data_IF_285490725462
#
_entry.id   IF_285490725462
#
_cell.length_a   1.000
_cell.length_b   1.000
_cell.length_c   1.000
_cell.angle_alpha   90.00
_cell.angle_beta   90.00
_cell.angle_gamma   90.00
#
_symmetry.space_group_name_H-M   'P 1'
#
loop_
_entity.id
_entity.type
_entity.pdbx_description
1 polymer ?
#
# COMPACT_ATOMS: atom_id res chain seq x y z
N UNK A 1 12.38 -13.94 1.00
CA UNK A 1 12.20 -12.93 -0.31
C UNK A 1 11.17 -12.51 -0.54
N UNK A 2 11.10 -10.85 -0.48
CA UNK A 2 9.70 -9.82 -0.68
C UNK A 2 9.37 -10.23 -2.16
N UNK A 3 8.17 -10.70 -2.51
CA UNK A 3 7.59 -10.84 -3.21
C UNK A 3 6.16 -9.75 -3.13
N UNK A 4 5.73 -9.14 -4.76
CA UNK A 4 4.45 -8.14 -4.80
C UNK A 4 3.53 -9.26 -4.30
N UNK A 5 3.09 -10.43 -4.36
CA UNK A 5 2.12 -11.23 -3.80
C UNK A 5 2.59 -11.12 -2.02
N UNK A 6 3.60 -10.93 -1.65
CA UNK A 6 3.48 -10.97 0.36
C UNK A 6 3.22 -9.59 0.29
N UNK A 7 3.67 -8.58 -0.52
CA UNK A 7 3.08 -7.26 0.06
C UNK A 7 1.77 -7.38 -0.14
N UNK A 8 1.25 -7.24 -1.22
CA UNK A 8 -0.18 -7.25 -1.19
C UNK A 8 -1.05 -8.25 0.41
N UNK A 9 -0.68 -9.68 0.40
CA UNK A 9 -1.40 -9.56 1.61
C UNK A 9 -0.95 -9.05 3.02
N UNK A 10 0.64 -8.35 3.17
CA UNK A 10 0.07 -7.59 4.11
C UNK A 10 -0.19 -6.95 4.04
N UNK A 11 -0.53 -6.37 3.57
CA UNK A 11 -1.64 -4.47 3.56
C UNK A 11 -2.90 -5.54 3.93
N UNK A 12 -3.43 -6.24 3.04
CA UNK A 12 -4.54 -6.66 3.12
C UNK A 12 -4.82 -7.32 4.33
N UNK A 13 -3.89 -7.68 4.87
CA UNK A 13 -4.23 -8.40 6.61
C UNK A 13 -4.22 -7.32 7.74
N UNK A 14 -3.11 -5.89 7.06
CA UNK A 14 -3.91 -4.88 8.12
C UNK A 14 -4.06 -4.16 8.25
N UNK A 15 -4.58 -3.65 7.13
CA UNK A 15 -5.77 -2.37 6.67
C UNK A 15 -6.86 -3.02 5.27
N UNK A 16 -8.08 -2.60 5.87
CA UNK A 16 -9.52 -2.32 5.41
C UNK A 16 -9.25 -2.21 3.80
N UNK A 17 -8.89 -2.63 2.73
CA UNK A 17 -8.95 -1.80 1.35
C UNK A 17 -9.87 -2.54 0.51
N UNK A 18 -10.10 -1.79 -0.63
CA UNK A 18 -11.28 -2.13 -1.40
C UNK A 18 -10.33 -2.31 -2.36
N UNK A 19 -9.17 -2.08 -3.00
CA UNK A 19 -8.12 -2.71 -3.62
C UNK A 19 -6.59 -2.62 -3.70
N UNK A 20 -6.16 -3.45 -3.92
CA UNK A 20 -4.87 -3.28 -3.48
C UNK A 20 -4.04 -4.47 -5.09
N UNK A 21 -3.20 -3.56 -5.58
CA UNK A 21 -2.42 -4.15 -6.60
C UNK A 21 -0.70 -3.90 -6.38
N UNK A 22 -0.05 -4.51 -6.07
CA UNK A 22 1.41 -4.72 -6.48
C UNK A 22 2.22 -5.15 -7.43
N UNK A 23 2.65 -4.40 -8.01
CA UNK A 23 3.76 -4.67 -9.37
C UNK A 23 5.38 -4.93 -8.65
N UNK A 24 6.41 -5.40 -9.06
CA UNK A 24 7.49 -5.04 -8.84
C UNK A 24 8.76 -5.99 -9.52
N UNK A 25 9.61 -6.08 -9.54
CA UNK A 25 10.76 -6.71 -10.43
C UNK A 25 11.81 -7.79 -9.60
N UNK A 26 11.52 -7.48 -7.99
CA UNK A 26 12.09 -8.08 -7.02
C UNK A 26 13.36 -7.00 -6.39
N UNK A 27 13.28 -6.21 -6.73
CA UNK A 27 14.35 -4.94 -6.48
C UNK A 27 13.34 -3.67 -6.43
N UNK A 28 12.56 -3.38 -7.01
CA UNK A 28 11.60 -1.79 -7.01
C UNK A 28 10.25 -2.47 -6.48
N UNK A 29 9.40 -2.02 -5.70
CA UNK A 29 8.06 -2.14 -5.87
C UNK A 29 7.06 -1.26 -6.36
N UNK A 30 5.94 -1.44 -7.04
CA UNK A 30 4.98 -0.36 -6.60
C UNK A 30 3.40 -0.99 -6.07
N UNK A 31 2.59 0.28 -5.31
CA UNK A 31 1.29 -0.44 -4.81
C UNK A 31 0.49 0.51 -5.33
N UNK A 32 -0.53 0.44 -5.56
CA UNK A 32 -1.44 1.04 -5.98
C UNK A 32 -2.77 0.74 -4.85
N UNK A 33 -3.11 1.53 -3.63
CA UNK A 33 -4.29 0.98 -2.82
C UNK A 33 -5.11 1.92 -2.35
N UNK A 34 -6.43 1.31 -2.22
CA UNK A 34 -7.80 2.18 -2.08
C UNK A 34 -8.39 1.54 -0.85
N UNK A 35 -8.51 2.18 0.02
CA UNK A 35 -8.88 2.03 0.87
C UNK A 35 -9.95 3.00 1.99
N UNK A 36 -11.05 3.08 2.72
CA UNK A 36 -11.95 3.83 3.00
C UNK A 36 -11.12 4.77 4.33
N UNK A 37 -9.91 4.01 4.93
CA UNK A 37 -9.20 4.60 6.08
C UNK A 37 -8.42 5.51 5.83
N UNK A 38 -8.03 6.11 4.27
CA UNK A 38 -7.67 6.93 3.83
C UNK A 38 -8.17 8.53 4.08
N UNK A 39 -9.25 8.81 4.31
CA UNK A 39 -10.27 9.25 4.21
C UNK A 39 -9.77 10.44 5.31
N UNK A 40 -9.27 11.74 4.77
CA UNK A 40 -9.60 12.75 6.07
C UNK A 40 -7.87 12.91 6.40
N UNK A 41 -7.37 12.29 5.95
CA UNK A 41 -5.49 11.93 5.88
C UNK A 41 -4.88 12.29 5.47
N UNK A 42 -3.61 12.82 4.93
CA UNK A 42 -2.80 13.50 4.55
C UNK A 42 -1.90 12.33 3.62
N UNK A 43 -0.88 12.70 2.87
CA UNK A 43 -0.13 11.48 2.26
C UNK A 43 0.45 10.86 2.97
N UNK A 44 1.23 11.45 3.84
CA UNK A 44 2.09 10.66 4.69
C UNK A 44 1.49 9.95 5.89
N UNK A 45 0.51 10.48 6.58
CA UNK A 45 -0.31 9.67 7.06
C UNK A 45 -0.86 8.27 6.65
N UNK A 46 -1.32 8.32 4.78
CA UNK A 46 -1.45 7.03 4.58
C UNK A 46 -1.11 6.10 4.27
N UNK A 47 0.32 6.61 4.09
CA UNK A 47 1.87 5.88 3.99
C UNK A 47 2.34 5.05 5.47
N UNK A 48 2.19 6.15 6.27
CA UNK A 48 2.07 5.13 7.65
C UNK A 48 1.41 3.98 7.95
N UNK A 49 0.06 4.47 7.46
CA UNK A 49 -0.82 3.32 8.11
C UNK A 49 -0.40 1.94 7.18
N UNK A 50 0.06 2.22 5.73
CA UNK A 50 0.44 0.90 4.88
C UNK A 50 1.51 0.76 5.14
N UNK A 51 2.89 1.34 5.63
CA UNK A 51 3.82 0.45 6.52
C UNK A 51 3.48 -0.05 7.99
N UNK A 52 2.30 0.55 8.58
CA UNK A 52 1.87 -0.09 10.20
C UNK A 52 1.52 -1.54 9.62
N UNK A 53 1.06 -1.83 8.11
CA UNK A 53 -0.20 -2.86 7.82
C UNK A 53 0.93 -4.01 7.68
N UNK A 54 2.29 -3.63 6.57
CA UNK A 54 2.95 -4.32 6.66
C UNK A 54 3.73 -4.96 7.79
N UNK A 55 4.40 -3.93 8.93
CA UNK A 55 5.34 -4.47 9.88
C UNK A 55 6.47 -4.80 9.54
N UNK A 56 7.00 -5.79 10.02
CA UNK A 56 8.51 -5.93 10.01
C UNK A 56 8.73 -6.65 8.48
N UNK A 57 7.65 -6.69 7.85
CA UNK A 57 7.92 -7.83 6.05
C UNK A 57 8.75 -6.87 5.19
N UNK A 58 8.87 -5.24 5.57
CA UNK A 58 9.45 -4.50 4.36
C UNK A 58 10.70 -3.58 5.29
N UNK A 59 10.74 -4.35 6.49
CA UNK A 59 11.80 -3.49 7.08
C UNK A 59 13.08 -2.88 6.35
N UNK A 60 13.89 -3.64 5.75
CA UNK A 60 14.78 -3.44 5.19
C UNK A 60 15.09 -3.28 3.48
N UNK A 61 13.87 -3.23 2.90
CA UNK A 61 13.18 -2.98 1.84
C UNK A 61 12.39 -2.06 1.65
N UNK A 62 11.55 -1.15 2.51
CA UNK A 62 10.92 -0.48 2.79
C UNK A 62 11.48 0.57 1.58
N UNK A 63 12.54 1.16 1.55
CA UNK A 63 12.82 2.48 0.47
C UNK A 63 12.64 1.98 -0.86
N UNK A 64 12.47 0.59 -1.09
CA UNK A 64 11.71 -0.12 -2.38
C UNK A 64 10.79 -0.05 -2.67
N UNK A 65 9.71 0.33 -2.15
CA UNK A 65 8.33 0.62 -2.26
C UNK A 65 7.77 1.86 -2.30
N UNK A 66 7.38 2.07 -3.63
CA UNK A 66 6.43 3.20 -3.75
C UNK A 66 5.25 3.09 -3.51
N UNK A 67 4.52 3.71 -3.26
CA UNK A 67 2.38 3.57 -3.52
C UNK A 67 2.25 4.93 -4.02
N UNK A 68 0.77 4.50 -4.35
CA UNK A 68 -0.15 5.55 -4.36
C UNK A 68 -1.26 5.33 -3.95
N UNK A 69 -1.87 5.88 -2.87
CA UNK A 69 -2.80 5.89 -1.88
C UNK A 69 -4.27 6.73 -1.92
N UNK A 70 -5.42 6.11 -2.53
CA UNK A 70 -6.53 6.79 -2.46
C UNK A 70 -7.78 6.39 -1.70
N UNK A 71 -8.44 7.06 -1.55
CA UNK A 71 -9.99 6.90 -0.93
C UNK A 71 -10.97 6.32 -2.17
N UNK A 72 -11.78 5.66 -1.71
CA UNK A 72 -12.87 5.37 -2.73
C UNK A 72 -13.68 6.19 -3.87
N UNK A 73 -13.12 7.34 -2.93
CA UNK A 73 -13.97 8.37 -4.04
C UNK A 73 -12.99 9.08 -4.71
N UNK A 74 -11.74 9.03 -4.34
CA UNK A 74 -10.78 9.59 -4.98
C UNK A 74 -10.83 8.41 -5.99
N UNK A 75 -10.46 7.37 -5.96
CA UNK A 75 -10.29 6.21 -6.99
C UNK A 75 -11.12 6.63 -8.16
N UNK A 76 -12.90 7.08 -8.00
CA UNK A 76 -13.23 6.73 -9.22
C UNK A 76 -13.29 8.01 -9.72
N UNK A 77 -12.59 8.94 -9.35
CA UNK A 77 -12.50 10.32 -10.09
C UNK A 77 -11.20 10.35 -10.88
N UNK A 78 -10.38 8.90 -10.50
CA UNK A 78 -9.04 8.95 -11.33
C UNK A 78 -8.86 7.95 -12.21
N UNK A 79 -10.22 6.95 -11.92
CA UNK A 79 -10.45 6.07 -12.94
C UNK A 79 -11.52 6.23 -13.95
#
# INVERSE_FOLDING_TARGET
MVTPESIKSGIEAGLACERVEVMGDGQHFQAVIVSPAFAGKSRVQRHQLVYKALGDRMREEIHALSMQTFTPEEAKQNG
#
